data_IF_065454784953
#
_entry.id   IF_065454784953
#
_cell.length_a   1.000
_cell.length_b   1.000
_cell.length_c   1.000
_cell.angle_alpha   90.00
_cell.angle_beta   90.00
_cell.angle_gamma   90.00
#
_symmetry.space_group_name_H-M   'P 1'
#
loop_
_entity.id
_entity.type
_entity.pdbx_description
1 polymer ?
#
# COMPACT_ATOMS: atom_id res chain seq x y z
N UNK A 1 26.26 59.09 -40.89
CA UNK A 1 25.29 58.65 -41.75
C UNK A 1 25.10 57.47 -41.02
N UNK A 2 23.23 56.83 -40.60
CA UNK A 2 22.68 55.80 -40.68
C UNK A 2 23.54 54.64 -40.07
N UNK A 3 22.65 54.52 -38.77
CA UNK A 3 21.41 53.71 -38.19
C UNK A 3 22.28 52.37 -37.86
N UNK A 4 22.24 51.76 -36.82
CA UNK A 4 20.83 50.87 -36.29
C UNK A 4 21.05 49.48 -36.66
N UNK A 5 21.26 48.20 -35.97
CA UNK A 5 21.03 46.95 -35.50
C UNK A 5 21.47 46.67 -34.02
N UNK A 6 20.28 46.22 -33.27
CA UNK A 6 19.78 45.29 -33.25
C UNK A 6 19.90 43.95 -33.55
N UNK A 7 20.32 43.23 -32.49
CA UNK A 7 18.85 42.52 -31.73
C UNK A 7 19.63 41.90 -30.32
N UNK A 8 18.57 42.15 -29.33
CA UNK A 8 18.08 41.12 -28.04
C UNK A 8 19.25 40.00 -27.53
N UNK A 9 19.32 40.21 -26.23
CA UNK A 9 19.69 39.11 -25.29
C UNK A 9 18.46 38.05 -25.31
N UNK A 10 18.27 36.70 -25.85
CA UNK A 10 17.52 35.55 -25.52
C UNK A 10 17.40 35.27 -23.99
N UNK A 11 16.59 36.05 -23.39
CA UNK A 11 15.60 35.47 -22.33
C UNK A 11 15.50 34.41 -22.31
N UNK A 12 16.22 33.62 -22.24
CA UNK A 12 15.61 31.96 -21.49
C UNK A 12 14.44 32.00 -21.27
N UNK A 13 13.09 31.88 -21.57
CA UNK A 13 12.27 31.92 -20.89
C UNK A 13 11.00 30.24 -20.95
N UNK A 14 12.30 29.77 -19.98
CA UNK A 14 12.03 28.23 -19.22
C UNK A 14 10.10 28.21 -19.29
N UNK A 15 9.31 29.05 -19.58
CA UNK A 15 8.18 28.18 -19.65
C UNK A 15 7.72 27.07 -20.27
N UNK A 16 8.71 25.57 -19.77
CA UNK A 16 7.94 24.91 -19.86
C UNK A 16 7.70 24.79 -18.16
N UNK A 17 5.53 24.49 -18.35
CA UNK A 17 4.85 24.38 -17.81
C UNK A 17 4.98 23.19 -16.94
N UNK A 18 4.94 24.01 -15.81
CA UNK A 18 4.49 22.47 -15.04
C UNK A 18 2.91 22.60 -15.41
N UNK A 19 2.80 21.88 -15.77
CA UNK A 19 1.41 21.01 -15.72
C UNK A 19 1.29 19.89 -14.58
N UNK A 20 0.92 20.87 -13.54
CA UNK A 20 0.77 19.92 -12.11
C UNK A 20 -0.56 19.10 -12.61
N UNK A 21 -0.30 17.94 -12.05
CA UNK A 21 -1.03 16.94 -12.64
C UNK A 21 -2.72 17.21 -12.59
N UNK A 22 -3.39 17.33 -13.56
CA UNK A 22 -5.05 17.61 -14.04
C UNK A 22 -5.89 17.08 -13.01
N UNK A 23 -6.65 17.63 -11.60
CA UNK A 23 -7.38 16.91 -10.44
C UNK A 23 -8.21 16.15 -11.38
N UNK A 24 -8.20 15.78 -12.80
CA UNK A 24 -9.54 14.96 -13.24
C UNK A 24 -9.29 13.42 -13.38
N UNK A 25 -9.13 13.11 -12.18
CA UNK A 25 -9.20 12.40 -11.12
C UNK A 25 -10.75 12.25 -10.35
N UNK A 26 -11.58 11.27 -11.59
CA UNK A 26 -13.08 11.18 -10.78
C UNK A 26 -13.30 11.16 -9.61
N UNK A 27 -13.87 12.89 -9.07
CA UNK A 27 -14.11 12.86 -7.42
C UNK A 27 -15.48 12.10 -7.72
N UNK A 28 -15.10 10.46 -7.28
CA UNK A 28 -16.27 9.83 -6.57
C UNK A 28 -16.50 10.52 -5.73
N UNK A 29 -18.07 10.70 -5.51
CA UNK A 29 -18.45 11.01 -4.28
C UNK A 29 -17.77 11.07 -3.28
N UNK A 30 -17.34 11.86 -2.30
CA UNK A 30 -16.35 11.59 -1.65
C UNK A 30 -17.64 11.33 -0.27
N UNK A 31 -17.98 9.92 0.03
CA UNK A 31 -18.90 9.57 1.52
C UNK A 31 -17.98 10.34 2.21
N UNK A 32 -18.48 11.14 3.12
CA UNK A 32 -18.20 11.18 4.32
C UNK A 32 -17.89 10.31 5.63
N UNK A 33 -16.68 9.80 6.39
CA UNK A 33 -16.96 8.75 7.77
C UNK A 33 -18.32 9.96 8.76
N UNK A 34 -17.94 10.61 8.95
CA UNK A 34 -19.01 11.23 9.62
C UNK A 34 -20.41 11.46 9.49
N UNK A 35 -20.74 11.07 8.29
CA UNK A 35 -21.86 11.11 7.30
C UNK A 35 -22.93 9.98 6.86
N UNK A 36 -21.73 9.40 6.17
CA UNK A 36 -22.25 7.73 6.00
C UNK A 36 -21.74 6.55 7.03
N UNK A 37 -23.14 6.19 7.68
CA UNK A 37 -23.36 4.79 8.22
C UNK A 37 -23.53 3.79 8.11
N UNK A 38 -22.91 3.46 6.31
CA UNK A 38 -22.29 2.37 5.90
C UNK A 38 -20.94 1.58 6.38
N UNK A 39 -20.25 3.01 6.82
CA UNK A 39 -18.83 2.23 7.24
C UNK A 39 -19.19 1.53 8.56
N UNK A 40 -17.97 0.61 8.83
CA UNK A 40 -17.80 -0.26 9.61
C UNK A 40 -16.11 -0.14 9.96
N UNK A 41 -16.53 0.59 11.50
CA UNK A 41 -15.08 0.71 12.25
C UNK A 41 -14.21 -0.86 12.19
N UNK A 42 -12.97 -0.66 11.51
CA UNK A 42 -11.71 -1.80 11.82
C UNK A 42 -11.30 -2.10 13.16
N UNK A 43 -10.82 -0.23 13.48
CA UNK A 43 -9.82 -0.34 14.67
C UNK A 43 -9.04 0.98 14.96
N UNK A 44 -8.49 0.82 16.35
CA UNK A 44 -7.63 1.94 16.12
C UNK A 44 -6.60 2.00 16.50
N UNK A 45 -5.84 2.42 16.06
CA UNK A 45 -4.59 2.87 16.59
C UNK A 45 -3.52 2.99 17.83
N UNK A 46 -2.77 2.07 17.76
CA UNK A 46 -1.82 2.15 19.46
C UNK A 46 -2.29 3.49 20.44
N UNK A 47 -1.70 4.60 19.65
CA UNK A 47 -2.01 5.82 20.28
C UNK A 47 -3.73 6.08 20.79
N UNK A 48 -4.93 5.31 19.96
CA UNK A 48 -5.96 5.81 20.04
C UNK A 48 -6.08 7.20 19.38
N UNK A 49 -5.44 7.72 18.38
CA UNK A 49 -5.41 9.28 18.14
C UNK A 49 -6.48 8.54 16.16
N UNK A 50 -6.31 7.22 15.73
CA UNK A 50 -6.72 7.56 14.79
C UNK A 50 -7.51 6.13 14.99
N UNK A 51 -8.75 6.33 13.93
CA UNK A 51 -9.68 5.17 13.41
C UNK A 51 -10.08 4.86 12.17
N UNK A 52 -9.76 3.16 11.61
CA UNK A 52 -9.99 2.92 10.47
C UNK A 52 -11.29 2.63 9.98
N UNK A 53 -11.37 2.65 8.70
CA UNK A 53 -13.02 2.40 8.47
C UNK A 53 -12.68 1.87 7.17
N UNK A 54 -13.96 0.76 6.96
CA UNK A 54 -14.60 0.35 5.58
C UNK A 54 -15.51 0.40 5.23
N UNK A 55 -15.62 1.18 4.01
CA UNK A 55 -16.92 1.77 3.31
C UNK A 55 -16.82 0.20 2.09
N UNK A 56 -18.05 -0.31 1.79
CA UNK A 56 -18.76 -1.47 0.73
C UNK A 56 -19.38 0.18 -0.43
N UNK A 57 -18.99 -0.30 -1.54
CA UNK A 57 -19.33 0.75 -2.81
C UNK A 57 -19.68 -0.09 -4.20
N UNK A 58 -20.07 0.29 -4.82
CA UNK A 58 -19.96 -0.31 -6.49
C UNK A 58 -19.21 0.73 -6.94
N UNK A 59 -18.12 0.29 -8.16
CA UNK A 59 -17.63 0.53 -9.06
C UNK A 59 -17.94 0.02 -10.53
N UNK A 60 -18.47 0.63 -10.95
CA UNK A 60 -19.01 -0.20 -12.21
C UNK A 60 -20.07 -1.30 -11.85
N UNK A 61 -19.75 -2.30 -12.22
CA UNK A 61 -20.24 -4.22 -11.96
C UNK A 61 -19.43 -4.49 -10.95
N UNK A 62 -18.33 -3.69 -10.04
CA UNK A 62 -17.51 -3.93 -9.57
C UNK A 62 -18.17 -4.10 -7.89
N UNK A 63 -18.01 -4.95 -6.68
CA UNK A 63 -17.97 -4.35 -5.62
C UNK A 63 -16.73 -4.06 -4.98
N UNK A 64 -15.97 -2.67 -4.59
CA UNK A 64 -15.36 -2.86 -3.74
C UNK A 64 -15.09 -2.00 -2.14
N UNK A 65 -14.05 -2.03 -1.34
CA UNK A 65 -13.99 -1.80 -0.32
C UNK A 65 -13.04 -0.62 -0.01
N UNK A 66 -13.96 0.54 0.16
CA UNK A 66 -12.65 1.91 0.22
C UNK A 66 -12.04 1.48 1.91
N UNK A 67 -10.78 1.91 1.91
CA UNK A 67 -10.58 2.03 3.61
C UNK A 67 -10.30 3.65 3.48
N UNK A 68 -10.92 4.26 4.82
CA UNK A 68 -10.54 5.55 5.28
C UNK A 68 -10.40 5.54 6.71
N UNK A 69 -9.14 6.99 6.88
CA UNK A 69 -9.06 7.23 8.50
C UNK A 69 -9.96 8.30 8.91
N UNK A 70 -10.21 8.43 10.03
CA UNK A 70 -10.06 9.78 10.67
C UNK A 70 -9.66 9.99 11.70
N UNK A 71 -8.65 10.97 11.83
CA UNK A 71 -8.30 11.40 12.96
C UNK A 71 -9.15 11.78 14.26
N UNK A 72 -9.42 11.35 15.49
CA UNK A 72 -10.41 11.63 16.19
C UNK A 72 -10.27 12.80 17.04
N UNK A 73 -8.74 13.69 16.54
CA UNK A 73 -8.59 15.53 17.51
C UNK A 73 -9.41 16.15 16.39
N UNK A 74 -9.09 16.25 15.35
CA UNK A 74 -9.89 17.33 14.77
C UNK A 74 -11.36 16.57 14.18
N UNK A 75 -11.06 15.67 13.74
CA UNK A 75 -12.18 15.00 12.64
C UNK A 75 -12.03 15.19 11.73
N UNK A 76 -10.47 14.96 11.22
CA UNK A 76 -10.17 14.78 9.51
C UNK A 76 -10.11 13.51 9.01
N UNK A 77 -11.02 13.17 7.57
CA UNK A 77 -10.57 12.44 7.20
C UNK A 77 -9.92 12.42 5.99
N UNK A 78 -8.99 11.12 5.75
CA UNK A 78 -8.16 10.83 4.68
C UNK A 78 -8.68 9.24 3.99
N UNK A 79 -8.77 9.34 2.82
CA UNK A 79 -8.49 8.10 1.97
C UNK A 79 -7.18 7.57 1.99
N UNK A 80 -7.27 5.83 1.92
CA UNK A 80 -6.07 5.24 2.61
C UNK A 80 -5.91 4.68 1.13
N UNK A 81 -6.98 3.58 0.93
CA UNK A 81 -6.98 3.10 -0.11
C UNK A 81 -7.95 2.27 -0.87
N UNK A 82 -8.37 1.25 -1.86
CA UNK A 82 -9.58 0.78 -2.58
C UNK A 82 -9.06 -0.54 -2.95
N UNK A 83 -9.82 -1.47 -2.32
CA UNK A 83 -9.49 -2.85 -2.39
C UNK A 83 -10.60 -3.41 -3.02
N UNK A 84 -10.61 -4.96 -4.08
CA UNK A 84 -11.82 -5.76 -4.17
C UNK A 84 -12.18 -6.94 -3.33
N UNK A 85 -13.78 -6.29 -3.29
CA UNK A 85 -14.88 -6.55 -2.11
C UNK A 85 -14.94 -8.01 -2.34
N UNK A 86 -14.75 -9.05 -3.17
CA UNK A 86 -15.06 -10.03 -3.22
C UNK A 86 -14.07 -10.97 -3.76
N UNK A 87 -13.37 -12.16 -3.30
CA UNK A 87 -13.33 -13.27 -3.05
C UNK A 87 -12.38 -13.83 -4.14
N UNK A 88 -11.46 -12.85 -5.00
CA UNK A 88 -10.61 -13.36 -5.69
C UNK A 88 -9.33 -14.79 -5.19
N UNK A 89 -8.97 -14.44 -3.58
CA UNK A 89 -8.45 -15.18 -3.03
C UNK A 89 -9.12 -15.90 -1.67
N UNK A 90 -9.49 -16.88 -1.93
CA UNK A 90 -10.01 -17.54 -0.54
C UNK A 90 -8.99 -17.69 0.39
N UNK A 91 -8.76 -16.13 1.27
CA UNK A 91 -8.18 -15.85 2.47
C UNK A 91 -7.86 -16.75 3.63
N UNK A 92 -6.82 -17.37 3.54
CA UNK A 92 -6.57 -17.95 5.38
C UNK A 92 -6.34 -16.96 6.35
N UNK A 93 -7.06 -15.66 6.10
CA UNK A 93 -6.90 -14.48 7.03
C UNK A 93 -7.76 -13.31 6.88
N UNK A 94 -8.37 -12.59 7.57
CA UNK A 94 -9.11 -11.62 7.86
C UNK A 94 -8.80 -10.42 6.84
N UNK A 95 -9.89 -9.88 6.22
CA UNK A 95 -9.89 -9.31 4.72
C UNK A 95 -10.76 -8.18 5.11
N UNK A 96 -10.04 -6.53 4.97
CA UNK A 96 -9.18 -6.16 4.20
C UNK A 96 -7.55 -6.45 5.37
N UNK A 97 -6.45 -6.26 4.68
CA UNK A 97 -5.41 -6.59 6.01
C UNK A 97 -4.78 -5.31 6.28
N UNK A 98 -4.58 -5.14 7.30
CA UNK A 98 -3.66 -3.50 7.82
C UNK A 98 -3.44 -3.97 8.73
N UNK A 99 -2.62 -3.43 9.01
CA UNK A 99 -1.42 -3.32 10.49
C UNK A 99 -1.01 -1.87 10.69
N UNK A 100 -0.96 -1.38 12.43
CA UNK A 100 -0.18 -0.37 12.93
C UNK A 100 0.67 -0.39 12.76
N UNK A 101 1.83 0.38 12.50
CA UNK A 101 3.31 0.64 13.29
C UNK A 101 3.29 0.64 14.70
N UNK A 102 4.40 0.69 15.81
CA UNK A 102 3.91 0.58 17.37
C UNK A 102 3.89 1.88 17.50
N UNK A 103 4.64 3.17 17.08
CA UNK A 103 4.71 4.19 17.51
C UNK A 103 3.70 4.90 17.12
N UNK A 104 2.55 4.48 16.24
CA UNK A 104 1.54 5.08 15.55
C UNK A 104 1.58 6.04 14.24
N UNK A 105 2.98 5.83 13.92
CA UNK A 105 3.35 6.68 12.59
C UNK A 105 3.04 6.43 10.85
N UNK A 106 2.90 5.05 11.21
CA UNK A 106 2.08 4.61 9.65
C UNK A 106 1.26 3.43 9.80
N UNK A 107 0.46 3.59 9.08
CA UNK A 107 -0.70 2.32 8.83
C UNK A 107 -0.21 1.56 7.64
N UNK A 108 -0.43 0.19 7.47
CA UNK A 108 0.43 -0.34 6.36
C UNK A 108 -0.87 -1.53 6.13
N UNK A 109 -1.19 -1.11 4.41
CA UNK A 109 -2.59 -1.92 3.79
C UNK A 109 -2.18 -2.62 2.31
N UNK A 110 -3.00 -2.94 2.44
CA UNK A 110 -3.37 -3.13 0.72
C UNK A 110 -3.63 -2.20 0.19
N UNK A 111 -3.34 -1.69 -1.15
CA UNK A 111 -4.24 -1.18 -1.97
C UNK A 111 -4.25 -1.41 -3.84
N UNK A 112 -5.37 -1.72 -4.48
CA UNK A 112 -5.68 -2.61 -5.72
C UNK A 112 -6.53 -1.67 -6.50
N UNK A 113 -5.88 -0.26 -6.67
CA UNK A 113 -6.69 0.66 -7.77
C UNK A 113 -6.01 0.18 -9.09
N UNK A 114 -7.80 0.27 -10.17
CA UNK A 114 -7.54 0.50 -11.49
C UNK A 114 -6.50 0.92 -11.86
N UNK A 115 -5.70 1.76 -11.29
CA UNK A 115 -4.85 2.65 -12.26
C UNK A 115 -3.16 2.15 -12.37
N UNK A 116 -3.04 0.98 -11.37
CA UNK A 116 -2.01 0.63 -11.26
C UNK A 116 -1.77 -0.16 -12.57
N UNK A 117 -0.34 -0.06 -12.92
CA UNK A 117 0.10 -1.43 -14.00
C UNK A 117 0.28 -2.42 -13.07
N UNK A 118 0.53 -2.42 -12.01
CA UNK A 118 0.91 -3.55 -10.65
C UNK A 118 -0.79 -3.66 -10.05
N UNK A 119 -0.99 -4.99 -10.09
CA UNK A 119 -2.60 -5.58 -9.70
C UNK A 119 -2.88 -5.41 -8.58
N UNK A 120 -2.17 -5.13 -7.82
CA UNK A 120 -1.56 -4.78 -5.67
C UNK A 120 -0.47 -4.23 -5.76
N UNK A 121 -0.99 -3.29 -4.75
CA UNK A 121 0.58 -2.58 -4.41
C UNK A 121 -0.06 -2.79 -2.55
N UNK A 122 1.78 -1.93 -1.45
CA UNK A 122 1.41 -2.49 -0.78
C UNK A 122 1.44 -1.03 -0.24
N UNK A 123 0.27 -0.38 0.36
CA UNK A 123 0.51 1.33 1.36
C UNK A 123 0.94 1.38 2.01
N UNK A 124 1.81 2.19 2.31
CA UNK A 124 2.51 2.83 3.66
C UNK A 124 1.68 4.26 3.79
N UNK A 125 0.49 4.62 4.53
CA UNK A 125 -0.16 5.97 4.94
C UNK A 125 0.86 6.57 6.35
N UNK A 126 1.38 7.77 5.89
CA UNK A 126 1.76 7.80 7.03
C UNK A 126 1.00 9.44 8.05
N UNK A 127 0.92 8.57 9.06
CA UNK A 127 -0.42 9.61 10.01
C UNK A 127 -0.13 10.60 10.78
N UNK A 128 1.36 11.03 10.57
CA UNK A 128 1.79 12.26 10.90
C UNK A 128 1.18 13.15 9.98
N UNK A 129 1.48 13.08 8.78
CA UNK A 129 1.42 14.05 7.69
C UNK A 129 0.02 13.96 6.88
N UNK A 130 -0.59 12.82 8.10
CA UNK A 130 -1.50 12.55 7.07
C UNK A 130 -2.28 12.21 5.56
N UNK A 131 -1.31 11.29 5.00
CA UNK A 131 -1.20 11.43 3.65
C UNK A 131 -0.68 10.52 3.40
N UNK A 132 -0.85 10.00 2.22
CA UNK A 132 -0.40 8.79 1.62
C UNK A 132 1.64 8.75 1.53
N UNK A 133 2.14 8.13 1.98
CA UNK A 133 3.49 8.03 2.33
C UNK A 133 4.18 7.44 1.47
N UNK A 134 4.26 6.30 1.38
CA UNK A 134 5.02 5.33 0.10
C UNK A 134 4.12 4.14 -0.22
N UNK A 135 4.17 3.78 -1.67
CA UNK A 135 3.80 2.59 -2.34
C UNK A 135 5.06 1.17 -2.31
N UNK A 136 4.83 0.35 -2.06
CA UNK A 136 5.59 -0.46 -2.91
C UNK A 136 4.47 -2.07 -3.15
N UNK A 137 5.20 -2.22 -4.64
CA UNK A 137 4.89 -3.32 -5.49
C UNK A 137 4.63 -4.55 -4.61
N UNK A 138 2.93 -5.22 -4.64
CA UNK A 138 3.22 -6.41 -4.41
C UNK A 138 2.28 -7.03 -2.96
N UNK A 139 2.06 -7.94 -2.94
CA UNK A 139 0.78 -8.55 -1.88
C UNK A 139 1.25 -7.92 -0.38
N UNK A 140 0.40 -7.50 0.38
CA UNK A 140 1.13 -7.79 1.81
C UNK A 140 0.95 -8.99 2.84
N UNK A 141 2.05 -9.75 2.86
CA UNK A 141 1.90 -10.95 3.76
C UNK A 141 1.28 -10.79 4.93
N UNK A 142 2.24 -10.17 5.83
CA UNK A 142 2.01 -10.15 7.31
C UNK A 142 3.32 -8.79 7.76
N UNK A 143 2.93 -8.98 8.65
CA UNK A 143 3.39 -7.57 9.48
C UNK A 143 3.98 -8.27 10.83
N UNK A 144 5.25 -7.94 11.39
CA UNK A 144 5.80 -8.05 12.58
C UNK A 144 5.66 -6.80 13.27
N UNK A 145 4.88 -6.79 14.27
CA UNK A 145 4.06 -6.02 15.58
C UNK A 145 5.24 -5.20 16.31
N UNK A 146 6.28 -6.67 17.10
CA UNK A 146 6.99 -6.02 17.77
C UNK A 146 8.53 -5.31 17.05
N UNK A 147 8.31 -5.56 15.98
CA UNK A 147 9.77 -5.09 15.18
C UNK A 147 9.67 -4.20 13.71
N UNK A 148 8.38 -3.85 13.92
CA UNK A 148 7.82 -3.02 12.67
C UNK A 148 8.13 -3.63 11.37
N UNK A 149 8.38 -4.75 10.83
CA UNK A 149 8.55 -5.22 9.98
C UNK A 149 7.57 -5.73 8.85
N UNK A 150 7.53 -5.38 7.55
CA UNK A 150 6.52 -6.08 7.15
C UNK A 150 6.85 -6.54 6.02
N UNK A 151 6.04 -7.56 5.59
CA UNK A 151 6.53 -8.51 4.23
C UNK A 151 5.44 -8.64 3.54
N UNK A 152 6.32 -8.82 2.40
CA UNK A 152 5.55 -8.53 1.01
C UNK A 152 5.45 -9.68 -0.15
N UNK A 153 4.54 -9.57 -1.22
CA UNK A 153 5.49 -11.14 -2.18
C UNK A 153 5.09 -10.39 -3.34
N UNK A 154 5.88 -10.61 -4.59
CA UNK A 154 5.89 -10.25 -5.79
C UNK A 154 6.29 -11.30 -6.55
N UNK A 155 5.71 -11.19 -7.75
CA UNK A 155 5.64 -12.54 -8.85
C UNK A 155 5.70 -11.76 -9.92
N UNK A 156 7.05 -12.60 -11.07
CA UNK A 156 6.97 -13.04 -12.33
C UNK A 156 6.33 -13.86 -13.05
N UNK A 157 6.71 -13.67 -14.31
CA UNK A 157 6.90 -15.69 -14.75
C UNK A 157 7.74 -16.46 -14.12
N UNK A 158 8.63 -16.01 -14.25
CA UNK A 158 10.04 -17.24 -13.79
C UNK A 158 10.29 -16.86 -12.30
N UNK A 159 10.00 -16.02 -11.45
CA UNK A 159 10.45 -16.04 -10.02
C UNK A 159 8.73 -15.46 -9.11
N UNK A 160 9.63 -16.11 -7.72
CA UNK A 160 8.47 -15.24 -6.80
C UNK A 160 9.27 -14.66 -5.81
N UNK A 161 9.09 -13.85 -5.09
CA UNK A 161 9.97 -12.86 -4.60
C UNK A 161 9.23 -12.36 -3.42
N UNK A 162 9.70 -13.14 -2.04
CA UNK A 162 9.43 -12.38 -0.21
C UNK A 162 10.15 -11.32 -0.11
N UNK A 163 9.55 -9.85 0.06
CA UNK A 163 10.08 -9.08 0.48
C UNK A 163 9.91 -8.51 1.53
N UNK A 164 10.99 -7.92 2.46
CA UNK A 164 10.70 -7.30 3.72
C UNK A 164 11.76 -5.97 3.51
N UNK A 165 10.57 -4.81 4.40
CA UNK A 165 11.51 -3.94 5.23
C UNK A 165 11.03 -3.43 6.48
N UNK A 166 11.95 -2.81 7.38
CA UNK A 166 11.87 -2.36 8.64
C UNK A 166 11.07 -0.56 8.08
N UNK A 167 10.01 -0.38 8.91
CA UNK A 167 9.56 0.78 8.92
C UNK A 167 10.25 2.16 9.50
N UNK A 168 10.95 1.81 10.50
CA UNK A 168 11.81 2.42 11.19
C UNK A 168 13.13 2.66 10.30
N UNK A 169 13.31 2.31 9.34
CA UNK A 169 14.62 2.10 8.12
C UNK A 169 13.65 2.41 6.57
N UNK A 170 12.51 2.87 6.33
CA UNK A 170 11.43 2.35 5.30
C UNK A 170 12.45 2.65 3.85
N UNK A 171 13.97 3.19 4.06
CA UNK A 171 14.43 3.61 2.66
C UNK A 171 14.60 1.86 1.82
N UNK A 172 15.14 1.00 2.83
CA UNK A 172 16.04 0.04 2.64
C UNK A 172 15.37 -1.51 2.64
N UNK A 173 14.53 -2.11 0.98
CA UNK A 173 13.85 -3.02 1.27
C UNK A 173 14.70 -4.32 0.90
N UNK A 174 14.72 -5.32 1.93
CA UNK A 174 15.34 -6.65 1.42
C UNK A 174 14.40 -7.61 0.45
N UNK A 175 15.47 -8.52 -0.55
CA UNK A 175 14.39 -9.52 -1.03
C UNK A 175 14.80 -10.91 -0.54
N UNK A 176 14.29 -11.37 -0.67
CA UNK A 176 14.79 -13.32 -0.99
C UNK A 176 13.81 -13.45 -2.19
N UNK A 177 14.62 -14.17 -2.86
CA UNK A 177 14.11 -14.53 -4.17
C UNK A 177 14.36 -16.01 -4.11
N UNK A 178 13.39 -16.43 -5.29
CA UNK A 178 13.37 -17.97 -5.51
C UNK A 178 12.77 -17.94 -6.77
N UNK A 179 13.55 -18.72 -7.43
CA UNK A 179 13.65 -18.96 -9.22
C UNK A 179 13.25 -20.37 -9.52
N UNK A 180 11.41 -20.01 -9.11
CA UNK A 180 9.98 -20.70 -9.83
C UNK A 180 9.26 -20.01 -10.14
N UNK A 181 8.60 -20.61 -11.44
CA UNK A 181 7.46 -20.31 -11.38
C UNK A 181 6.32 -20.24 -10.54
N UNK A 182 5.33 -19.20 -10.51
CA UNK A 182 4.25 -18.79 -9.59
C UNK A 182 3.61 -20.09 -9.45
N UNK A 183 2.97 -20.54 -8.55
CA UNK A 183 1.61 -21.34 -8.45
C UNK A 183 0.04 -20.96 -8.23
N UNK A 184 0.11 -19.25 -8.19
CA UNK A 184 -1.29 -18.50 -7.78
C UNK A 184 -1.25 -18.72 -7.02
N UNK A 185 -0.95 -19.22 -5.92
CA UNK A 185 -1.52 -19.65 -4.52
C UNK A 185 -0.26 -18.33 -3.42
N UNK A 186 -0.78 -17.54 -2.67
CA UNK A 186 -0.11 -16.64 -2.01
C UNK A 186 1.22 -17.31 -0.87
N UNK A 187 2.27 -17.08 -0.59
CA UNK A 187 3.07 -17.50 0.52
C UNK A 187 2.39 -17.33 1.80
N UNK A 188 2.85 -18.26 2.86
CA UNK A 188 2.62 -18.15 4.17
C UNK A 188 3.34 -17.96 4.80
N UNK A 189 3.30 -16.58 5.53
CA UNK A 189 4.56 -16.36 6.71
C UNK A 189 3.82 -16.55 8.07
N UNK A 190 4.91 -17.43 8.90
CA UNK A 190 4.88 -17.49 10.06
C UNK A 190 5.76 -16.49 10.90
N UNK A 191 5.19 -15.62 11.47
CA UNK A 191 6.43 -14.74 11.89
C UNK A 191 6.65 -14.93 13.83
N UNK A 192 7.94 -15.31 13.58
CA UNK A 192 8.91 -15.29 14.57
C UNK A 192 9.39 -14.07 15.60
N UNK A 193 8.51 -13.04 16.42
CA UNK A 193 9.09 -11.78 16.86
C UNK A 193 10.32 -11.55 17.80
N UNK A 194 10.50 -12.45 18.73
CA UNK A 194 11.69 -12.90 19.74
C UNK A 194 12.75 -13.54 18.79
N UNK A 195 12.44 -14.30 17.79
CA UNK A 195 13.62 -14.48 17.20
C UNK A 195 14.18 -13.83 16.00
N UNK A 196 13.46 -12.73 15.53
CA UNK A 196 13.79 -11.66 14.40
C UNK A 196 13.96 -12.61 13.37
N UNK A 197 12.93 -13.78 12.96
CA UNK A 197 13.24 -14.36 12.10
C UNK A 197 11.10 -14.75 11.64
N UNK A 198 11.35 -15.21 10.55
CA UNK A 198 10.04 -15.36 9.54
C UNK A 198 9.99 -17.22 8.67
N UNK A 199 9.28 -17.62 9.55
CA UNK A 199 9.01 -19.31 8.40
C UNK A 199 8.04 -18.90 7.19
N UNK A 200 8.94 -19.26 5.87
CA UNK A 200 8.46 -19.00 4.68
C UNK A 200 7.65 -20.16 4.03
N UNK A 201 6.29 -20.28 3.79
CA UNK A 201 6.37 -21.61 2.64
C UNK A 201 5.79 -21.08 1.16
N UNK A 202 6.22 -21.22 0.06
CA UNK A 202 6.00 -20.75 -0.84
C UNK A 202 5.44 -22.06 -1.71
N UNK A 203 4.87 -21.28 -3.13
CA UNK A 203 4.45 -22.76 -3.33
C UNK A 203 4.96 -23.19 -5.22
N UNK A 204 5.53 -24.54 -5.71
CA UNK A 204 5.58 -24.62 -6.72
C UNK A 204 4.48 -24.97 -7.81
N UNK A 205 4.74 -24.73 -8.72
CA UNK A 205 3.40 -25.05 -10.03
C UNK A 205 2.54 -26.32 -9.65
N UNK A 206 3.37 -27.48 -9.32
CA UNK A 206 2.63 -28.13 -8.67
C UNK A 206 1.93 -28.62 -7.35
N UNK A 207 1.98 -27.77 -6.83
CA UNK A 207 1.36 -27.36 -5.34
C UNK A 207 2.34 -27.68 -4.32
N UNK A 208 3.93 -28.24 -4.44
CA UNK A 208 4.61 -28.88 -3.52
C UNK A 208 5.64 -27.55 -2.55
N UNK A 209 5.60 -27.62 -1.79
CA UNK A 209 5.88 -26.21 -0.83
C UNK A 209 7.75 -26.18 -0.56
N UNK A 210 8.18 -24.86 -0.97
CA UNK A 210 9.57 -24.65 -0.97
C UNK A 210 9.59 -23.77 0.80
N UNK A 211 10.23 -24.10 1.60
CA UNK A 211 10.23 -23.98 2.88
C UNK A 211 11.51 -23.07 3.62
N UNK A 212 11.77 -21.82 3.78
CA UNK A 212 12.57 -21.54 4.12
C UNK A 212 12.56 -20.47 5.20
N UNK A 213 13.58 -19.89 5.69
CA UNK A 213 13.57 -18.55 6.91
C UNK A 213 14.33 -17.77 6.87
N UNK A 214 13.69 -16.14 6.69
CA UNK A 214 14.29 -14.83 6.81
C UNK A 214 14.71 -14.59 8.40
N UNK A 215 15.90 -14.24 8.49
CA UNK A 215 16.55 -13.26 9.69
C UNK A 215 15.85 -11.85 8.87
N UNK A 216 15.82 -10.98 9.68
CA UNK A 216 15.33 -9.52 9.71
C UNK A 216 15.77 -8.70 11.09
#
# INVERSE_FOLDING_TARGET
MKNLLLFLPLFVWLHACSQSPNSNGTSGKSNSILTDTSGASLGDSPSSQYRLFKFTRKDGERTVIDLKLLRLSDLSEAFVSTLPAEDEFKVLAPYPRYYWSNDSRYLVTENATTDSIYKRETVLFDLVTFSMGKRKLGNLLGFDNVNDVAFLYRQSPERQSVCYFNLKFSGEENVREIMVEPSGRLPIVIIAPLEKRAKVKVYMPDGVPVNFAILY
#
